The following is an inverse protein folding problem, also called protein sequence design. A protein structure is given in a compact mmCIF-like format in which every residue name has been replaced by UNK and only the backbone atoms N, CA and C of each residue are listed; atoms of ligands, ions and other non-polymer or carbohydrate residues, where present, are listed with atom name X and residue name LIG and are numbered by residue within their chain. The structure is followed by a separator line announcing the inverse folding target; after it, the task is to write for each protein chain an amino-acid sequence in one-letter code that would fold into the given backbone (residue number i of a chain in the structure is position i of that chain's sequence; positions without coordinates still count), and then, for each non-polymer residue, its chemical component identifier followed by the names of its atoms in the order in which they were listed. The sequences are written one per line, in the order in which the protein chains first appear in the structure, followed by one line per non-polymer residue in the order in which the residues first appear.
data_IF_019268520777
#
_entry.id   IF_019268520777
#
_cell.length_a   1.000
_cell.length_b   1.000
_cell.length_c   1.000
_cell.angle_alpha   90.00
_cell.angle_beta   90.00
_cell.angle_gamma   90.00
#
_symmetry.space_group_name_H-M   'P 1'
#
loop_
_entity.id
_entity.type
_entity.pdbx_description
1 polymer ?
#
# COMPACT_ATOMS: atom_id res chain seq x y z
N UNK A 1 5.41 -8.98 15.91
CA UNK A 1 6.71 -8.33 15.40
C UNK A 1 6.84 -7.21 14.82
N UNK A 2 7.75 -6.33 15.08
CA UNK A 2 7.64 -5.23 14.21
C UNK A 2 8.38 -5.02 12.62
N UNK A 3 7.86 -3.94 11.61
CA UNK A 3 9.00 -3.03 10.91
C UNK A 3 10.33 -2.75 11.16
N UNK A 4 10.73 -3.05 12.25
CA UNK A 4 11.75 -2.76 12.47
C UNK A 4 12.84 -3.92 12.67
N UNK A 5 12.29 -5.20 12.78
CA UNK A 5 12.74 -6.19 12.42
C UNK A 5 13.06 -6.70 11.19
N UNK A 6 11.55 -6.58 10.30
CA UNK A 6 12.07 -6.53 8.76
C UNK A 6 13.33 -5.76 8.27
N UNK A 7 13.41 -4.99 8.57
CA UNK A 7 14.40 -3.58 8.19
C UNK A 7 15.85 -4.03 8.76
N UNK A 8 15.67 -4.35 10.04
CA UNK A 8 16.59 -4.12 10.39
C UNK A 8 17.83 -6.03 9.91
N UNK A 9 17.26 -6.78 10.16
CA UNK A 9 17.49 -8.11 10.14
C UNK A 9 17.83 -8.14 8.39
N UNK A 10 16.38 -7.85 7.23
CA UNK A 10 17.25 -7.81 6.07
C UNK A 10 18.68 -6.89 5.77
N UNK A 11 18.91 -5.62 6.10
CA UNK A 11 19.79 -4.75 5.96
C UNK A 11 21.30 -5.27 6.37
N UNK A 12 21.38 -5.64 7.52
CA UNK A 12 22.12 -7.15 8.18
C UNK A 12 22.73 -7.93 7.21
N UNK A 13 21.80 -8.65 6.63
CA UNK A 13 21.93 -9.99 6.13
C UNK A 13 22.19 -9.76 4.71
N UNK A 14 21.97 -8.35 4.28
CA UNK A 14 22.67 -7.72 2.83
C UNK A 14 23.70 -7.24 2.79
N UNK A 15 24.36 -6.29 4.07
CA UNK A 15 25.60 -5.84 4.37
C UNK A 15 26.88 -7.21 4.32
N UNK A 16 26.21 -8.37 4.88
CA UNK A 16 27.15 -9.02 5.29
C UNK A 16 27.74 -9.80 4.22
N UNK A 17 26.40 -10.17 3.41
CA UNK A 17 26.61 -10.74 2.33
C UNK A 17 27.63 -9.68 0.96
N UNK A 18 27.95 -9.07 1.20
CA UNK A 18 28.52 -7.73 0.47
C UNK A 18 29.95 -8.11 1.16
N UNK A 19 29.97 -7.81 2.58
CA UNK A 19 31.47 -7.37 3.62
C UNK A 19 31.44 -8.65 4.57
N UNK A 20 31.84 -9.72 3.60
CA UNK A 20 32.04 -10.65 4.43
C UNK A 20 33.39 -10.89 5.87
N UNK A 21 34.73 -9.55 5.74
CA UNK A 21 35.30 -10.02 6.94
C UNK A 21 35.15 -8.69 7.60
N UNK A 22 34.04 -7.62 7.21
CA UNK A 22 34.04 -6.44 8.29
C UNK A 22 33.12 -6.61 9.41
N UNK A 23 33.67 -6.05 10.50
CA UNK A 23 32.08 -6.39 11.54
C UNK A 23 31.49 -5.42 11.33
N UNK A 24 29.88 -6.06 11.62
CA UNK A 24 28.77 -6.19 10.80
C UNK A 24 28.48 -4.41 11.65
N UNK A 25 27.77 -3.96 11.40
CA UNK A 25 27.32 -2.40 11.99
C UNK A 25 26.28 -2.95 13.23
N UNK A 26 26.42 -2.63 14.33
CA UNK A 26 25.10 -3.23 15.21
C UNK A 26 23.92 -1.51 14.25
N UNK A 27 22.77 -2.30 14.32
CA UNK A 27 21.91 -1.28 14.24
C UNK A 27 20.88 -1.02 15.80
N UNK A 28 20.41 0.23 15.80
CA UNK A 28 19.22 0.59 16.66
C UNK A 28 18.32 1.13 15.83
N UNK A 29 16.96 0.65 16.22
CA UNK A 29 15.92 1.22 15.66
C UNK A 29 15.36 2.14 16.89
N UNK A 30 14.85 3.11 16.50
CA UNK A 30 13.76 4.01 17.52
C UNK A 30 12.95 4.46 16.58
N UNK A 31 11.36 4.33 17.05
CA UNK A 31 10.19 4.49 16.95
C UNK A 31 9.82 5.59 17.72
N UNK A 32 9.61 6.86 16.85
CA UNK A 32 8.71 7.75 17.45
C UNK A 32 7.38 8.48 16.58
N UNK A 33 7.40 7.02 16.14
CA UNK A 33 5.74 7.30 15.30
C UNK A 33 4.26 7.43 16.32
N UNK A 34 3.21 7.96 15.81
CA UNK A 34 2.19 8.06 16.31
C UNK A 34 0.78 7.78 15.79
N UNK A 35 -0.03 7.36 15.83
CA UNK A 35 -1.27 6.79 15.62
C UNK A 35 -2.18 8.07 15.19
N UNK A 36 -2.72 8.18 13.94
CA UNK A 36 -3.82 9.56 13.84
C UNK A 36 -3.24 10.46 13.58
N UNK A 37 -2.11 10.52 13.20
CA UNK A 37 -1.51 12.30 12.96
C UNK A 37 -1.21 12.36 11.61
N UNK A 38 -1.48 13.72 11.62
CA UNK A 38 -1.24 14.38 10.18
C UNK A 38 -0.47 14.65 9.96
N UNK A 39 0.70 15.49 8.80
CA UNK A 39 1.74 15.66 8.50
C UNK A 39 2.39 16.47 9.24
N UNK A 40 1.39 17.83 9.66
CA UNK A 40 1.41 19.01 10.17
C UNK A 40 2.54 19.00 11.22
N UNK A 41 1.37 17.80 12.39
CA UNK A 41 1.53 17.60 13.87
C UNK A 41 2.64 17.07 13.64
N UNK A 42 3.60 16.47 12.79
CA UNK A 42 5.10 15.26 13.31
C UNK A 42 6.18 16.30 12.61
N UNK A 43 5.90 17.45 11.96
CA UNK A 43 6.72 18.44 11.59
C UNK A 43 7.26 19.61 12.74
N UNK A 44 8.74 19.75 12.89
CA UNK A 44 9.05 21.11 13.74
C UNK A 44 8.88 22.42 13.46
N UNK A 45 8.02 22.75 12.14
CA UNK A 45 7.29 23.88 11.95
C UNK A 45 5.81 24.35 12.05
N UNK A 46 5.12 23.43 12.52
CA UNK A 46 3.60 23.16 13.02
C UNK A 46 3.18 22.42 14.13
N UNK A 47 4.38 22.57 15.15
CA UNK A 47 4.15 21.22 16.43
C UNK A 47 2.89 22.37 17.21
N UNK A 48 2.00 21.50 17.19
CA UNK A 48 0.69 21.72 18.05
C UNK A 48 0.89 21.41 19.59
N UNK A 49 2.09 21.09 20.24
CA UNK A 49 2.38 21.14 21.27
C UNK A 49 1.75 22.37 22.49
N UNK A 50 1.60 23.68 22.04
CA UNK A 50 0.77 24.84 22.16
C UNK A 50 -0.23 25.07 21.56
N UNK A 51 -0.57 24.34 21.28
CA UNK A 51 -2.25 24.72 20.37
C UNK A 51 -3.02 24.54 21.43
N UNK A 52 -4.14 25.68 21.57
CA UNK A 52 -4.47 25.85 23.00
C UNK A 52 -5.86 25.07 22.59
N UNK A 53 -6.60 24.07 21.42
CA UNK A 53 -7.07 23.32 21.45
C UNK A 53 -6.44 21.44 21.73
N UNK A 54 -4.87 21.79 22.13
CA UNK A 54 -3.99 20.52 22.57
C UNK A 54 -4.60 20.09 23.91
N UNK A 55 -5.81 19.45 24.02
CA UNK A 55 -6.70 19.31 25.63
C UNK A 55 -5.95 17.88 25.92
N UNK A 56 -5.57 17.01 25.14
CA UNK A 56 -5.05 15.60 25.73
C UNK A 56 -4.00 15.30 25.31
N UNK A 57 -3.42 13.88 25.70
CA UNK A 57 -2.31 13.49 25.06
C UNK A 57 -2.01 12.89 23.81
N UNK A 58 -2.92 12.64 23.15
CA UNK A 58 -3.03 12.53 21.77
C UNK A 58 -2.99 13.79 21.46
N UNK A 59 -3.42 14.79 21.21
CA UNK A 59 -3.34 16.22 20.37
C UNK A 59 -1.76 16.92 21.17
N UNK A 60 -1.11 16.29 21.65
CA UNK A 60 0.25 17.21 22.47
C UNK A 60 1.13 17.60 21.70
N UNK A 61 0.76 17.27 20.84
CA UNK A 61 2.49 17.52 19.65
C UNK A 61 3.82 17.26 20.07
N UNK A 62 5.08 17.86 19.75
CA UNK A 62 6.24 17.20 20.19
C UNK A 62 6.93 16.22 19.87
N UNK A 63 5.91 15.46 18.55
CA UNK A 63 6.55 14.46 17.62
C UNK A 63 7.78 14.56 16.92
N UNK A 64 8.04 15.39 16.27
CA UNK A 64 9.23 15.71 15.85
C UNK A 64 10.20 15.68 17.15
N UNK A 65 10.36 16.54 17.96
CA UNK A 65 10.86 16.92 19.03
C UNK A 65 11.66 15.23 19.97
N UNK A 66 10.76 14.34 19.90
CA UNK A 66 10.63 13.46 20.35
C UNK A 66 11.30 12.22 19.71
N UNK A 67 11.52 12.59 18.21
CA UNK A 67 12.36 11.66 17.46
C UNK A 67 13.56 12.34 17.17
N UNK A 68 13.86 13.33 17.58
CA UNK A 68 14.85 13.86 17.65
C UNK A 68 16.06 13.80 19.14
N UNK A 69 15.05 13.81 19.53
CA UNK A 69 15.60 13.51 21.09
C UNK A 69 15.48 12.00 21.27
N UNK A 70 15.12 10.77 20.44
CA UNK A 70 16.04 9.74 19.90
C UNK A 70 17.27 9.51 19.96
N UNK A 71 17.58 10.12 18.86
CA UNK A 71 18.68 10.92 18.05
C UNK A 71 20.12 11.64 18.82
N UNK A 72 19.59 12.36 20.08
CA UNK A 72 20.11 12.80 21.13
C UNK A 72 20.62 11.53 21.80
N UNK A 73 20.01 11.19 22.84
CA UNK A 73 20.28 9.77 23.48
C UNK A 73 20.90 8.85 22.91
N UNK A 74 20.81 8.20 21.77
CA UNK A 74 21.77 7.37 21.70
C UNK A 74 22.83 7.76 20.86
N UNK A 75 23.11 8.57 20.44
CA UNK A 75 24.89 9.39 19.88
C UNK A 75 25.01 9.80 21.66
N UNK A 76 25.04 10.11 22.37
CA UNK A 76 25.14 10.57 23.96
C UNK A 76 25.95 9.15 24.49
N UNK A 77 24.65 7.89 24.65
CA UNK A 77 25.32 6.46 24.77
C UNK A 77 26.17 5.82 24.00
N UNK A 78 26.27 6.22 22.79
CA UNK A 78 27.43 5.84 21.85
C UNK A 78 28.82 6.59 22.47
N UNK A 79 28.97 7.26 22.71
CA UNK A 79 29.70 8.21 23.00
C UNK A 79 30.28 7.60 24.76
N UNK A 80 29.58 7.59 25.71
CA UNK A 80 29.33 7.00 26.89
C UNK A 80 30.43 5.36 26.81
N UNK A 81 29.77 4.55 26.13
CA UNK A 81 30.30 3.53 25.21
C UNK A 81 31.34 3.50 23.96
N UNK A 82 32.33 4.27 24.08
CA UNK A 82 33.52 4.71 23.21
C UNK A 82 32.88 3.75 21.58
N UNK A 83 31.54 3.70 21.34
CA UNK A 83 31.31 3.71 19.93
C UNK A 83 30.93 4.34 19.14
N UNK A 84 30.87 4.78 17.88
CA UNK A 84 30.42 5.73 16.49
C UNK A 84 29.30 5.81 16.76
N UNK A 85 28.48 6.72 16.08
CA UNK A 85 27.29 6.86 15.70
C UNK A 85 27.16 7.17 15.18
N UNK A 86 25.92 7.37 14.30
CA UNK A 86 25.37 7.92 12.73
C UNK A 86 24.18 7.46 12.57
N UNK A 87 22.83 8.15 11.80
CA UNK A 87 21.84 7.78 11.69
C UNK A 87 21.89 7.56 9.83
N UNK A 88 22.03 6.08 9.66
CA UNK A 88 21.94 5.51 8.50
C UNK A 88 20.37 6.55 6.93
N UNK A 89 18.95 6.12 7.86
CA UNK A 89 17.67 6.13 7.18
C UNK A 89 17.10 6.87 8.32
N UNK A 90 16.17 7.48 8.03
CA UNK A 90 14.36 7.62 8.26
C UNK A 90 13.67 7.50 7.34
N UNK A 91 13.16 6.33 8.15
CA UNK A 91 11.54 5.58 7.45
C UNK A 91 10.57 6.49 7.56
N UNK A 92 10.00 7.01 6.74
CA UNK A 92 8.66 8.02 6.63
C UNK A 92 7.17 7.42 6.86
N UNK A 93 6.86 7.30 7.18
CA UNK A 93 5.18 6.09 7.38
C UNK A 93 4.09 6.92 7.85
N UNK A 94 3.54 7.90 6.59
CA UNK A 94 2.36 8.84 7.13
C UNK A 94 1.81 9.19 6.27
N UNK A 95 0.19 9.28 5.79
CA UNK A 95 -0.32 10.19 4.95
C UNK A 95 -1.88 9.56 5.38
N UNK A 96 -2.27 8.47 5.85
CA UNK A 96 -3.43 7.79 5.89
C UNK A 96 -4.95 9.12 7.06
N UNK A 97 -4.12 9.39 7.61
CA UNK A 97 -4.61 10.92 8.35
C UNK A 97 -5.44 11.32 7.43
N UNK A 98 -4.32 12.23 6.37
CA UNK A 98 -4.98 13.33 5.72
C UNK A 98 -5.59 12.80 4.22
N UNK A 99 -5.84 11.47 4.35
CA UNK A 99 -6.72 11.11 3.37
C UNK A 99 -8.43 12.22 3.16
N UNK A 100 -8.92 12.69 3.97
CA UNK A 100 -9.98 13.90 4.35
C UNK A 100 -9.51 15.37 3.28
N UNK A 101 -7.78 15.24 2.96
CA UNK A 101 -7.29 16.80 2.70
C UNK A 101 -7.08 17.23 3.40
N UNK A 102 -7.26 17.31 4.43
CA UNK A 102 -6.41 18.00 5.98
C UNK A 102 -5.07 17.46 6.02
N UNK A 103 -4.54 18.82 6.28
CA UNK A 103 -3.11 19.08 6.97
C UNK A 103 -2.48 18.97 8.19
N UNK A 104 -3.37 19.65 8.75
CA UNK A 104 -3.27 19.23 10.15
C UNK A 104 -5.06 18.96 10.21
N UNK A 105 -5.09 17.87 11.70
CA UNK A 105 -6.62 17.98 12.04
C UNK A 105 -7.44 19.28 12.27
N UNK A 106 -7.34 20.11 12.46
CA UNK A 106 -8.14 21.45 12.99
C UNK A 106 -8.36 22.41 11.37
N UNK A 107 -7.51 21.70 10.58
CA UNK A 107 -7.80 22.71 9.34
C UNK A 107 -8.95 22.31 8.46
N UNK A 108 -9.53 23.39 7.87
CA UNK A 108 -10.68 22.68 6.70
C UNK A 108 -9.79 22.06 5.55
N UNK A 109 -10.33 21.40 5.07
CA UNK A 109 -9.88 20.59 4.07
C UNK A 109 -9.78 21.63 2.80
N UNK A 110 -8.71 20.98 1.77
CA UNK A 110 -8.29 21.99 0.80
C UNK A 110 -8.19 20.97 -0.22
N UNK A 111 -8.43 21.95 -1.97
CA UNK A 111 -9.46 21.40 -2.78
C UNK A 111 -7.77 20.65 -3.50
N UNK A 112 -8.19 19.54 -4.00
CA UNK A 112 -6.91 18.18 -4.51
C UNK A 112 -5.92 19.08 -5.13
N UNK A 113 -5.57 20.12 -5.84
CA UNK A 113 -4.74 20.36 -6.36
C UNK A 113 -3.21 21.42 -5.30
N UNK A 114 -4.27 21.99 -4.16
CA UNK A 114 -3.69 22.54 -3.45
C UNK A 114 -3.13 21.40 -2.36
N UNK A 115 -4.22 20.69 -2.10
CA UNK A 115 -3.53 19.63 -1.37
C UNK A 115 -1.92 19.07 -1.80
N UNK A 116 -2.29 18.70 -2.83
CA UNK A 116 -1.21 17.99 -3.19
C UNK A 116 0.34 18.76 -3.26
N UNK A 117 0.06 20.05 -3.19
CA UNK A 117 1.41 20.64 -3.71
C UNK A 117 2.09 21.28 -2.10
N UNK A 118 0.74 21.93 -1.18
CA UNK A 118 1.13 21.68 0.51
C UNK A 118 1.52 20.56 1.07
N UNK A 119 1.26 19.29 0.87
CA UNK A 119 1.68 18.28 1.24
C UNK A 119 3.20 17.97 1.02
N UNK A 120 3.01 17.94 -0.54
CA UNK A 120 4.55 17.84 -1.51
C UNK A 120 5.74 18.59 -0.47
N UNK A 121 5.29 20.16 -0.22
CA UNK A 121 6.53 20.88 0.15
C UNK A 121 6.43 20.49 1.29
N UNK A 122 5.87 20.58 2.60
CA UNK A 122 5.20 20.06 3.89
C UNK A 122 6.38 18.44 4.01
N UNK A 123 6.75 17.56 2.85
CA UNK A 123 7.02 16.64 2.77
C UNK A 123 8.47 16.93 2.84
N UNK A 124 8.55 17.27 1.72
CA UNK A 124 10.36 17.79 1.63
C UNK A 124 11.02 18.89 2.57
N UNK A 125 10.22 19.73 3.35
CA UNK A 125 10.63 21.02 4.54
C UNK A 125 10.99 19.75 5.34
N UNK A 126 10.21 18.78 5.82
CA UNK A 126 10.37 17.52 7.03
C UNK A 126 11.77 17.24 6.72
N UNK A 127 11.78 16.56 5.96
CA UNK A 127 13.43 15.64 4.99
C UNK A 127 14.25 16.65 5.14
N UNK A 128 14.73 17.88 4.67
CA UNK A 128 15.72 18.65 4.83
C UNK A 128 15.40 18.86 6.52
N UNK A 129 14.47 19.30 7.22
CA UNK A 129 14.45 19.62 8.76
C UNK A 129 15.64 18.34 9.53
N UNK A 130 14.80 17.17 8.84
CA UNK A 130 15.34 15.83 9.83
C UNK A 130 17.29 15.61 9.12
N UNK A 131 17.22 15.63 8.01
CA UNK A 131 18.37 15.53 7.85
C UNK A 131 19.64 17.05 7.99
N UNK A 132 19.08 17.74 8.09
CA UNK A 132 20.12 19.01 8.83
C UNK A 132 20.40 18.70 10.58
N UNK A 133 19.17 18.26 11.67
CA UNK A 133 19.20 18.33 12.59
C UNK A 133 20.00 17.44 13.16
N UNK A 134 19.81 15.95 12.79
CA UNK A 134 20.35 14.44 12.98
C UNK A 134 21.95 14.74 12.52
N UNK A 135 22.41 15.57 11.69
CA UNK A 135 23.79 15.77 10.91
C UNK A 135 24.60 17.18 12.00
N UNK A 136 23.76 18.13 12.25
CA UNK A 136 24.33 18.77 13.69
C UNK A 136 24.30 17.72 14.61
N UNK A 137 23.67 16.88 15.10
CA UNK A 137 23.86 16.37 16.47
C UNK A 137 24.80 15.42 16.71
N UNK A 138 24.95 14.61 15.41
CA UNK A 138 25.76 13.21 15.05
C UNK A 138 27.08 13.70 15.06
N UNK A 139 27.10 14.91 13.74
CA UNK A 139 28.69 15.50 13.47
C UNK A 139 28.87 14.49 11.80
N UNK A 140 27.67 13.59 11.73
CA UNK A 140 27.77 12.75 10.26
C UNK A 140 27.71 13.32 9.24
N UNK A 141 28.91 13.03 8.11
CA UNK A 141 29.37 13.85 7.10
C UNK A 141 28.76 13.44 6.17
N UNK A 142 27.03 12.57 5.56
CA UNK A 142 26.49 12.00 4.81
C UNK A 142 25.04 12.75 5.56
N UNK A 143 24.49 13.07 4.48
CA UNK A 143 22.60 13.28 5.16
C UNK A 143 22.03 11.51 5.25
N UNK A 144 21.50 11.84 6.23
CA UNK A 144 20.38 10.11 6.29
C UNK A 144 19.92 10.00 5.33
N UNK A 145 19.73 8.96 4.59
CA UNK A 145 18.81 8.48 3.51
C UNK A 145 17.02 8.55 4.20
N UNK A 146 16.55 9.50 3.15
CA UNK A 146 14.53 9.84 3.78
C UNK A 146 13.84 8.76 2.90
N UNK A 147 13.13 7.61 3.34
CA UNK A 147 12.81 6.92 2.44
C UNK A 147 11.03 6.92 3.23
N UNK A 148 10.07 7.09 1.84
CA UNK A 148 8.58 7.04 2.16
C UNK A 148 7.99 5.95 1.17
N UNK A 149 6.80 5.48 1.77
CA UNK A 149 5.83 4.86 0.87
C UNK A 149 4.90 5.18 -0.14
N UNK A 150 3.96 4.30 -0.58
CA UNK A 150 2.98 5.08 -1.45
C UNK A 150 1.80 4.81 -0.64
N UNK A 151 1.31 5.62 0.43
CA UNK A 151 0.21 5.78 0.99
C UNK A 151 -1.25 4.98 0.13
N UNK A 152 -1.73 3.64 0.62
CA UNK A 152 -2.85 3.39 -0.74
C UNK A 152 -3.98 4.38 -0.74
N UNK A 153 -4.52 4.35 -1.63
CA UNK A 153 -6.12 5.12 -2.02
C UNK A 153 -5.74 6.47 -2.07
N UNK A 154 -5.39 7.25 -1.87
CA UNK A 154 -5.26 8.64 -0.90
C UNK A 154 -4.61 9.53 -1.75
N UNK A 155 -4.63 11.08 -1.88
CA UNK A 155 -4.22 12.10 -2.44
C UNK A 155 -2.35 12.47 -1.61
N UNK A 156 -2.43 11.62 -0.39
CA UNK A 156 -1.07 11.96 0.20
C UNK A 156 0.07 10.68 -0.37
N UNK A 157 -0.43 10.04 -0.81
CA UNK A 157 0.42 9.38 -1.93
C UNK A 157 0.66 9.56 -3.28
N UNK A 158 -0.12 10.21 -3.40
CA UNK A 158 0.27 11.00 -4.42
C UNK A 158 1.29 12.07 -4.59
N UNK A 159 0.92 12.96 -3.98
CA UNK A 159 1.88 13.86 -3.00
C UNK A 159 3.27 13.53 -2.91
N UNK A 160 3.16 12.02 -2.15
CA UNK A 160 4.71 11.35 -1.41
C UNK A 160 5.26 11.02 -3.06
N UNK A 161 4.74 10.61 -4.27
CA UNK A 161 5.22 10.44 -5.09
C UNK A 161 5.65 11.32 -5.88
N UNK A 162 5.38 12.51 -5.71
CA UNK A 162 5.42 13.80 -6.63
C UNK A 162 6.88 14.12 -6.15
N UNK A 163 6.75 14.51 -4.67
CA UNK A 163 8.02 14.70 -3.76
C UNK A 163 8.98 14.07 -4.05
N UNK A 164 8.96 12.69 -4.00
CA UNK A 164 10.15 11.66 -4.76
C UNK A 164 10.82 11.92 -5.95
N UNK A 165 10.01 12.48 -6.96
CA UNK A 165 9.94 12.59 -8.49
C UNK A 165 10.58 13.69 -8.53
N UNK A 166 10.40 15.11 -7.77
CA UNK A 166 11.42 16.40 -7.09
C UNK A 166 12.49 16.04 -6.55
N UNK A 167 12.43 15.70 -5.29
CA UNK A 167 13.98 15.59 -4.84
C UNK A 167 14.12 14.15 -5.01
N UNK A 168 15.56 14.58 -4.99
CA UNK A 168 16.52 13.08 -5.66
C UNK A 168 16.87 12.19 -3.68
N UNK A 169 16.69 12.98 -2.98
CA UNK A 169 17.21 12.44 -1.44
C UNK A 169 15.53 11.86 -0.98
N UNK A 170 14.38 12.22 -1.52
CA UNK A 170 13.19 11.63 -1.43
C UNK A 170 13.33 10.19 -1.99
N UNK A 171 13.37 9.14 -1.42
CA UNK A 171 13.21 7.50 -1.91
C UNK A 171 11.50 7.11 -1.59
N UNK A 172 11.39 6.73 -2.90
CA UNK A 172 9.88 5.80 -2.67
C UNK A 172 10.14 4.46 -2.69
N UNK A 173 9.82 3.52 -1.69
CA UNK A 173 10.30 2.76 -1.59
C UNK A 173 9.03 1.76 -2.54
N UNK A 174 7.86 2.13 -2.53
CA UNK A 174 6.82 1.00 -3.15
C UNK A 174 5.05 1.53 -2.86
N UNK A 175 4.39 0.51 -3.29
CA UNK A 175 2.96 0.63 -2.48
C UNK A 175 3.16 -0.38 -1.53
N UNK A 176 1.52 -0.08 -0.98
CA UNK A 176 1.55 -1.23 0.59
C UNK A 176 0.27 -1.94 -0.15
N UNK A 177 -0.15 -1.75 -1.19
CA UNK A 177 -1.31 -2.52 -1.55
C UNK A 177 -1.49 -4.31 -1.82
N UNK A 178 -0.29 -4.69 -2.02
CA UNK A 178 0.15 -5.92 -2.22
C UNK A 178 -0.05 -6.98 -0.41
N UNK A 179 0.02 -5.91 0.57
CA UNK A 179 0.52 -6.19 1.89
C UNK A 179 -0.97 -6.69 2.62
N UNK A 180 -0.61 -7.82 3.53
CA UNK A 180 -1.66 -7.99 4.30
C UNK A 180 -1.74 -7.56 5.48
N UNK A 181 -3.16 -6.91 5.49
CA UNK A 181 -3.75 -5.91 6.73
C UNK A 181 -4.48 -6.74 7.61
N UNK A 182 -4.26 -5.91 8.90
CA UNK A 182 -4.53 -6.59 10.27
C UNK A 182 -6.30 -7.32 10.27
N UNK A 183 -7.27 -7.04 9.22
CA UNK A 183 -8.29 -8.21 9.20
C UNK A 183 -8.03 -9.05 9.47
N UNK A 184 -6.76 -9.24 8.65
CA UNK A 184 -6.47 -10.90 9.00
C UNK A 184 -6.17 -11.23 10.56
N UNK A 185 -5.79 -10.68 11.29
CA UNK A 185 -5.68 -10.62 12.41
C UNK A 185 -6.91 -10.67 13.11
N UNK A 186 -7.09 -12.34 13.75
CA UNK A 186 -7.86 -12.33 15.07
C UNK A 186 -7.60 -12.93 16.15
N UNK A 187 -7.63 -12.13 17.31
CA UNK A 187 -7.24 -12.83 18.53
C UNK A 187 -8.22 -12.44 19.72
N UNK A 188 -7.77 -13.16 20.97
CA UNK A 188 -8.62 -12.76 21.89
C UNK A 188 -7.63 -12.11 22.91
N UNK A 189 -8.51 -11.16 23.79
CA UNK A 189 -7.83 -10.15 24.91
C UNK A 189 -8.89 -10.05 25.33
N UNK A 190 -8.55 -10.94 27.16
CA UNK A 190 -9.27 -11.52 28.07
C UNK A 190 -10.61 -12.01 28.04
N UNK A 191 -10.49 -12.59 26.70
CA UNK A 191 -11.59 -13.37 26.49
C UNK A 191 -12.56 -12.85 25.24
N UNK A 192 -12.25 -11.67 25.34
CA UNK A 192 -12.71 -11.00 23.68
C UNK A 192 -12.10 -10.94 22.57
N UNK A 193 -12.81 -11.62 21.51
CA UNK A 193 -12.28 -11.55 20.47
C UNK A 193 -11.94 -10.64 19.44
N UNK A 194 -11.07 -9.84 19.26
CA UNK A 194 -11.29 -8.96 18.39
C UNK A 194 -9.85 -9.10 16.68
N UNK A 195 -10.80 -8.62 15.94
CA UNK A 195 -9.98 -8.04 14.75
C UNK A 195 -9.61 -6.70 14.55
N UNK A 196 -8.44 -6.89 13.82
CA UNK A 196 -7.35 -5.98 13.25
C UNK A 196 -8.20 -4.75 12.21
N UNK A 197 -7.68 -3.42 12.61
CA UNK A 197 -8.46 -2.26 11.79
C UNK A 197 -7.69 -2.62 9.83
N UNK A 198 -8.47 -2.43 8.73
CA UNK A 198 -7.89 -3.04 7.90
C UNK A 198 -7.10 -1.75 7.08
N UNK A 199 -6.95 -0.50 8.03
CA UNK A 199 -5.95 0.16 7.35
C UNK A 199 -4.61 0.26 8.91
N UNK A 200 -4.58 -0.60 9.18
CA UNK A 200 -3.29 -1.25 9.57
C UNK A 200 -2.93 -2.63 8.62
N UNK A 201 -1.53 -2.50 9.12
CA UNK A 201 -0.89 -4.07 8.59
C UNK A 201 -0.74 -4.86 9.71
N UNK A 202 -1.11 -6.42 9.06
CA UNK A 202 -0.48 -7.04 10.38
C UNK A 202 0.65 -7.28 10.49
N UNK A 203 1.11 -8.21 11.30
CA UNK A 203 2.55 -8.16 11.98
C UNK A 203 3.51 -8.98 10.81
N UNK A 204 2.74 -9.94 9.75
CA UNK A 204 3.64 -10.32 8.74
C UNK A 204 3.67 -9.06 7.70
N UNK A 205 2.59 -8.52 7.33
CA UNK A 205 2.47 -6.82 5.86
C UNK A 205 3.75 -6.42 6.86
N UNK A 206 3.70 -5.45 8.33
CA UNK A 206 4.97 -4.65 8.62
C UNK A 206 6.21 -5.14 8.50
N UNK A 207 6.78 -7.00 8.89
CA UNK A 207 7.88 -7.69 8.70
C UNK A 207 8.31 -7.22 7.33
N UNK A 208 7.32 -7.87 6.52
CA UNK A 208 7.64 -7.51 4.57
C UNK A 208 7.56 -6.04 4.29
N UNK A 209 7.12 -5.19 4.63
CA UNK A 209 7.61 -3.81 4.15
C UNK A 209 9.03 -3.65 4.81
N UNK A 210 9.16 -4.06 6.29
CA UNK A 210 10.51 -3.41 6.67
C UNK A 210 11.72 -4.23 6.15
N UNK A 211 11.54 -5.53 5.51
CA UNK A 211 12.27 -6.10 4.09
C UNK A 211 12.47 -5.42 3.24
N UNK A 212 11.47 -4.90 2.48
CA UNK A 212 11.55 -3.76 1.17
C UNK A 212 12.21 -2.63 1.93
N UNK A 213 12.10 -2.08 2.97
CA UNK A 213 12.89 -0.76 3.18
C UNK A 213 14.25 -1.22 3.34
N UNK A 214 14.33 -1.97 3.96
CA UNK A 214 15.96 -2.93 4.38
C UNK A 214 16.59 -3.07 3.00
N UNK A 215 15.89 -3.55 2.02
CA UNK A 215 16.36 -3.94 0.42
C UNK A 215 16.32 -2.64 0.02
N UNK A 216 15.62 -1.65 -0.07
CA UNK A 216 16.01 -0.19 -1.04
C UNK A 216 16.97 0.25 -0.32
N UNK A 217 17.21 0.41 0.94
CA UNK A 217 18.48 0.99 1.97
C UNK A 217 19.77 0.12 1.38
N UNK A 218 19.79 -1.14 1.57
CA UNK A 218 21.08 -1.67 0.77
C UNK A 218 21.52 -1.31 -0.41
N UNK A 219 20.34 -1.38 -1.42
CA UNK A 219 20.80 -1.26 -2.50
C UNK A 219 21.47 0.46 -2.94
N UNK A 220 21.28 1.31 -1.99
CA UNK A 220 21.47 2.96 -2.33
C UNK A 220 22.56 2.28 -1.91
N UNK A 221 23.17 2.25 -0.52
CA UNK A 221 24.12 2.50 0.48
C UNK A 221 25.50 1.59 -0.57
N UNK A 222 25.15 0.08 -0.69
CA UNK A 222 26.36 -0.85 -1.21
C UNK A 222 26.28 -0.53 -2.75
N UNK A 223 25.25 -0.07 -3.49
CA UNK A 223 25.49 -0.45 -5.18
C UNK A 223 25.28 1.78 -5.77
N UNK A 224 25.34 2.16 -4.94
CA UNK A 224 25.15 3.59 -5.11
C UNK A 224 23.85 3.63 -6.10
N UNK A 225 22.83 3.04 -6.12
CA UNK A 225 21.54 3.15 -6.94
C UNK A 225 20.73 4.58 -6.55
N UNK A 226 20.75 5.19 -7.68
CA UNK A 226 19.42 6.13 -7.93
C UNK A 226 17.89 5.73 -7.64
N UNK A 227 17.78 5.18 -6.52
CA UNK A 227 16.31 4.28 -6.62
C UNK A 227 15.03 4.90 -6.63
N UNK A 228 14.33 4.33 -7.49
CA UNK A 228 12.94 4.78 -8.11
C UNK A 228 12.03 3.27 -7.81
N UNK A 229 10.63 3.81 -7.59
CA UNK A 229 9.96 2.70 -7.75
C UNK A 229 9.65 1.93 -9.05
N UNK A 230 8.70 0.83 -9.02
CA UNK A 230 8.12 0.79 -10.22
C UNK A 230 7.19 1.43 -10.99
N UNK A 231 7.21 2.76 -12.03
CA UNK A 231 6.44 3.77 -12.35
C UNK A 231 5.71 4.32 -13.42
N UNK A 232 5.32 4.48 -14.15
CA UNK A 232 5.22 5.10 -15.90
C UNK A 232 6.00 6.34 -15.92
N UNK A 233 6.53 7.04 -17.02
CA UNK A 233 7.11 7.34 -17.75
C UNK A 233 6.49 8.52 -18.25
N UNK A 234 6.45 7.91 -19.26
CA UNK A 234 5.42 8.23 -20.08
C UNK A 234 3.94 7.45 -21.08
N UNK A 235 2.93 7.91 -21.70
CA UNK A 235 2.05 6.68 -22.67
C UNK A 235 2.23 7.80 -23.83
N UNK A 236 2.48 6.92 -24.92
CA UNK A 236 2.73 7.23 -26.87
C UNK A 236 1.57 7.00 -27.22
N UNK A 237 0.58 7.79 -27.86
CA UNK A 237 -0.76 7.56 -28.45
C UNK A 237 -0.16 6.71 -29.71
N UNK A 238 -0.78 5.47 -30.74
CA UNK A 238 -0.40 5.07 -31.77
C UNK A 238 -1.38 4.93 -32.47
N UNK A 239 -2.02 6.07 -33.48
CA UNK A 239 -3.80 6.42 -33.53
C UNK A 239 -3.54 5.34 -35.10
N UNK A 240 -2.81 4.59 -35.87
CA UNK A 240 -3.11 3.64 -37.13
C UNK A 240 -3.53 2.23 -35.99
N UNK A 241 -3.17 1.84 -35.02
CA UNK A 241 -3.15 0.90 -34.37
C UNK A 241 -4.46 0.47 -33.37
N UNK A 242 -5.16 1.63 -32.78
CA UNK A 242 -6.11 2.11 -31.21
C UNK A 242 -5.43 1.54 -30.44
N UNK A 243 -4.31 1.94 -30.31
CA UNK A 243 -3.53 1.54 -29.06
C UNK A 243 -2.69 2.59 -28.43
N UNK A 244 -1.61 2.64 -27.16
CA UNK A 244 -0.68 3.12 -26.68
C UNK A 244 0.59 2.11 -26.22
N UNK A 245 1.54 2.86 -26.08
CA UNK A 245 2.56 2.31 -25.14
C UNK A 245 3.03 3.06 -24.17
N UNK A 246 2.79 2.54 -23.09
CA UNK A 246 3.35 2.97 -21.66
C UNK A 246 5.00 2.76 -21.47
N UNK A 247 6.11 3.61 -21.07
CA UNK A 247 7.18 3.39 -20.83
C UNK A 247 7.06 3.29 -19.47
N UNK A 248 8.10 2.33 -18.53
CA UNK A 248 7.91 2.33 -17.11
C UNK A 248 9.45 2.33 -16.76
N UNK A 249 9.69 3.39 -15.76
CA UNK A 249 10.95 2.94 -14.77
C UNK A 249 10.83 1.43 -14.42
N UNK A 250 11.25 0.38 -14.11
CA UNK A 250 11.68 -0.79 -13.98
C UNK A 250 12.90 -1.21 -13.17
N UNK A 251 12.29 -1.27 -11.64
CA UNK A 251 13.95 -1.49 -10.62
C UNK A 251 14.87 -2.19 -11.35
N UNK A 252 14.22 -3.51 -10.82
CA UNK A 252 15.01 -5.11 -11.73
C UNK A 252 14.63 -5.92 -12.64
N UNK A 253 14.90 -6.04 -13.54
CA UNK A 253 15.13 -6.91 -14.83
C UNK A 253 13.74 -6.47 -15.50
N UNK A 254 12.79 -7.18 -15.34
CA UNK A 254 11.53 -6.78 -16.57
C UNK A 254 10.46 -6.81 -15.88
N UNK A 255 9.23 -5.59 -16.24
CA UNK A 255 8.19 -5.65 -15.98
C UNK A 255 6.83 -6.82 -16.44
N UNK A 256 6.23 -7.34 -15.53
CA UNK A 256 5.68 -8.41 -15.38
C UNK A 256 4.20 -8.33 -14.81
N UNK A 257 3.19 -8.69 -15.87
CA UNK A 257 2.13 -8.76 -15.68
C UNK A 257 1.97 -9.76 -14.98
N UNK A 258 1.83 -9.78 -13.37
CA UNK A 258 1.25 -10.73 -12.41
C UNK A 258 -0.53 -10.84 -12.23
N UNK A 259 -0.95 -12.13 -12.69
CA UNK A 259 -2.48 -12.26 -12.17
C UNK A 259 -2.14 -13.81 -11.34
N UNK A 260 -1.27 -13.77 -10.75
CA UNK A 260 -1.32 -14.60 -10.07
C UNK A 260 -1.06 -14.76 -8.35
N UNK A 261 -0.01 -14.03 -8.05
CA UNK A 261 -0.28 -13.53 -6.69
C UNK A 261 -1.29 -12.53 -6.18
N UNK A 262 -1.79 -11.64 -7.08
CA UNK A 262 -3.04 -10.90 -6.44
C UNK A 262 -3.69 -11.23 -8.13
N UNK A 263 -5.15 -10.99 -7.26
CA UNK A 263 -6.20 -11.47 -8.34
C UNK A 263 -6.47 -10.30 -9.81
N UNK A 264 -6.59 -10.73 -11.19
CA UNK A 264 -6.57 -9.97 -11.88
C UNK A 264 -7.93 -8.81 -12.23
N UNK A 265 -7.67 -7.78 -12.65
CA UNK A 265 -8.54 -6.37 -12.69
C UNK A 265 -9.42 -6.79 -13.79
N UNK A 266 -9.88 -7.60 -14.65
CA UNK A 266 -10.62 -7.74 -15.58
C UNK A 266 -9.30 -7.37 -16.75
N UNK A 267 -9.66 -7.22 -18.01
CA UNK A 267 -8.86 -6.63 -19.20
C UNK A 267 -7.51 -5.79 -18.89
N UNK A 268 -8.14 -4.42 -17.96
CA UNK A 268 -7.35 -3.62 -17.49
C UNK A 268 -6.09 -4.02 -17.24
N UNK A 269 -6.05 -5.40 -16.18
CA UNK A 269 -4.91 -5.63 -15.13
C UNK A 269 -5.03 -4.41 -14.04
N UNK A 270 -6.08 -3.47 -13.62
CA UNK A 270 -5.48 -2.47 -12.49
C UNK A 270 -5.04 -1.20 -13.22
N UNK A 271 -5.00 -0.95 -14.76
CA UNK A 271 -5.70 0.35 -15.47
C UNK A 271 -6.75 0.37 -16.15
N UNK A 272 -7.13 1.47 -15.95
CA UNK A 272 -8.14 2.57 -16.47
C UNK A 272 -7.86 3.74 -17.58
N UNK A 273 -8.29 4.25 -18.57
CA UNK A 273 -8.33 4.93 -19.22
C UNK A 273 -9.88 5.99 -19.80
N UNK A 274 -9.21 7.22 -19.11
CA UNK A 274 -10.51 7.99 -19.42
C UNK A 274 -9.88 9.62 -20.10
N UNK A 275 -11.34 9.89 -20.51
CA UNK A 275 -11.41 11.02 -21.36
C UNK A 275 -11.42 12.83 -20.30
N UNK A 276 -10.95 13.75 -21.25
CA UNK A 276 -11.05 14.90 -19.74
C UNK A 276 -12.29 15.20 -19.28
N UNK A 277 -13.50 14.72 -20.01
CA UNK A 277 -14.55 14.17 -19.21
C UNK A 277 -15.22 13.44 -18.30
N UNK A 278 -13.97 12.33 -18.22
CA UNK A 278 -14.46 11.27 -17.25
C UNK A 278 -14.95 10.11 -17.88
N UNK A 279 -14.94 10.27 -19.08
CA UNK A 279 -15.75 9.34 -20.48
C UNK A 279 -14.72 7.90 -20.54
N UNK A 280 -14.95 6.57 -19.70
CA UNK A 280 -14.28 5.48 -19.52
C UNK A 280 -14.36 5.22 -21.43
N UNK A 281 -12.82 4.67 -21.16
CA UNK A 281 -12.34 3.95 -22.50
C UNK A 281 -11.74 2.43 -21.86
N UNK A 282 -12.61 1.87 -22.22
CA UNK A 282 -12.31 -0.16 -21.97
C UNK A 282 -11.14 -0.16 -22.38
N UNK A 283 -10.24 -1.02 -21.95
CA UNK A 283 -9.13 -1.52 -22.30
C UNK A 283 -9.67 -2.96 -22.81
N UNK A 284 -8.85 -3.66 -24.19
CA UNK A 284 -9.31 -4.63 -24.46
C UNK A 284 -7.94 -5.46 -24.41
N UNK A 285 -6.75 -5.08 -24.18
CA UNK A 285 -5.73 -5.74 -24.03
C UNK A 285 -4.77 -5.63 -23.60
N UNK A 286 -3.51 -6.07 -22.88
CA UNK A 286 -2.61 -4.95 -22.69
C UNK A 286 -1.81 -6.25 -22.59
N UNK A 287 -0.34 -6.07 -23.04
CA UNK A 287 0.94 -6.63 -23.20
C UNK A 287 2.33 -6.18 -23.21
N UNK A 288 3.26 -7.09 -22.73
CA UNK A 288 4.32 -6.71 -22.57
C UNK A 288 4.91 -6.49 -23.96
N UNK A 289 5.63 -5.31 -24.05
CA UNK A 289 6.25 -4.85 -25.50
C UNK A 289 7.89 -5.16 -25.41
N UNK A 290 8.34 -5.27 -24.40
CA UNK A 290 9.92 -5.32 -23.69
C UNK A 290 10.06 -5.37 -22.46
N UNK A 291 11.41 -4.96 -22.20
CA UNK A 291 11.29 -5.31 -20.57
C UNK A 291 10.99 -4.22 -19.71
N UNK A 292 10.88 -3.48 -20.31
CA UNK A 292 10.35 -2.20 -19.65
C UNK A 292 8.87 -1.24 -20.40
N UNK A 293 8.10 -2.23 -21.39
CA UNK A 293 6.84 -1.17 -22.17
C UNK A 293 5.74 -1.91 -21.65
N UNK A 294 4.65 -1.46 -21.64
CA UNK A 294 3.47 -2.61 -21.92
C UNK A 294 2.74 -1.61 -23.34
N UNK A 295 1.88 -2.22 -23.74
CA UNK A 295 1.30 -1.54 -25.42
C UNK A 295 -0.12 -2.59 -24.18
N UNK A 296 -0.83 -1.32 -24.91
CA UNK A 296 -2.75 -1.13 -24.56
C UNK A 296 -3.62 -0.91 -25.54
N UNK A 297 -4.24 -2.19 -26.15
CA UNK A 297 -5.31 -2.13 -26.96
C UNK A 297 -6.58 -1.20 -26.80
N UNK A 298 -7.35 -0.12 -27.10
CA UNK A 298 -8.45 0.43 -26.70
C UNK A 298 -10.04 -0.86 -27.58
N UNK A 299 -11.08 -0.44 -26.34
CA UNK A 299 -11.60 -1.51 -27.13
C UNK A 299 -12.77 -0.54 -27.76
N UNK A 300 -12.67 0.77 -27.81
CA UNK A 300 -13.15 1.76 -29.01
C UNK A 300 -11.83 2.49 -29.55
N UNK A 301 -12.45 2.65 -30.61
CA UNK A 301 -11.50 4.77 -31.21
C UNK A 301 -12.08 5.59 -30.66
N UNK A 302 -11.08 6.40 -30.05
CA UNK A 302 -11.53 7.98 -29.45
C UNK A 302 -12.02 8.38 -30.88
N UNK A 303 -12.51 9.69 -30.55
CA UNK A 303 -12.56 10.96 -31.28
C UNK A 303 -11.57 11.36 -31.53
N UNK A 304 -11.35 11.72 -32.55
CA UNK A 304 -9.88 12.93 -33.28
C UNK A 304 -9.98 14.22 -32.60
N UNK A 305 -8.76 14.22 -31.80
CA UNK A 305 -8.11 15.13 -30.67
C UNK A 305 -8.71 14.91 -29.28
N UNK A 306 -9.47 13.66 -29.39
CA UNK A 306 -9.63 13.08 -28.00
C UNK A 306 -8.63 13.40 -27.17
N UNK A 307 -7.97 13.93 -25.71
CA UNK A 307 -7.00 13.53 -24.77
C UNK A 307 -7.59 12.40 -23.85
N UNK A 308 -6.81 11.65 -23.74
CA UNK A 308 -6.99 10.43 -23.40
C UNK A 308 -6.09 10.52 -21.53
N UNK A 309 -6.01 9.91 -20.56
CA UNK A 309 -5.39 9.62 -19.68
C UNK A 309 -5.32 8.62 -18.79
N UNK A 310 -4.47 8.38 -18.74
CA UNK A 310 -3.90 6.55 -18.25
C UNK A 310 -3.84 6.86 -16.21
N UNK A 311 -4.85 6.01 -15.91
CA UNK A 311 -4.97 5.70 -14.30
C UNK A 311 -4.57 4.46 -14.35
N UNK A 312 -4.02 3.89 -12.98
CA UNK A 312 -3.80 2.63 -12.65
C UNK A 312 -3.53 2.28 -10.88
N UNK A 313 -4.06 1.31 -10.61
CA UNK A 313 -4.97 1.41 -9.33
C UNK A 313 -5.40 2.21 -8.77
N UNK A 314 -6.42 1.81 -8.98
CA UNK A 314 -7.80 3.01 -8.23
C UNK A 314 -9.42 1.68 -7.85
N UNK A 315 -9.11 0.65 -8.40
CA UNK A 315 -10.49 -0.36 -8.26
C UNK A 315 -9.98 -0.81 -6.97
N UNK A 316 -10.80 -1.17 -6.19
CA UNK A 316 -10.40 -2.40 -5.31
C UNK A 316 -11.22 -3.58 -5.48
N UNK A 317 -12.58 -3.74 -6.53
CA UNK A 317 -13.27 -4.42 -6.74
C UNK A 317 -12.42 -5.60 -7.99
N UNK A 318 -12.51 -6.61 -7.46
CA UNK A 318 -11.90 -7.49 -8.42
C UNK A 318 -13.36 -8.11 -9.73
N UNK A 319 -14.06 -8.79 -9.35
CA UNK A 319 -15.27 -9.62 -10.26
C UNK A 319 -16.30 -9.59 -9.90
N UNK A 320 -17.69 -9.74 -10.27
CA UNK A 320 -19.26 -10.42 -10.10
C UNK A 320 -19.14 -11.63 -9.80
N UNK A 321 -19.68 -11.88 -8.68
CA UNK A 321 -19.95 -13.13 -8.22
C UNK A 321 -20.97 -13.98 -9.40
N UNK A 322 -20.81 -15.06 -10.15
CA UNK A 322 -21.37 -15.17 -11.15
C UNK A 322 -23.10 -15.86 -10.89
N UNK A 323 -23.02 -15.72 -9.75
CA UNK A 323 -24.62 -16.54 -9.10
C UNK A 323 -25.31 -15.21 -8.06
N UNK A 324 -26.30 -15.70 -7.69
CA UNK A 324 -27.15 -14.62 -6.95
C UNK A 324 -27.04 -15.64 -5.87
N UNK A 325 -27.36 -14.58 -4.25
CA UNK A 325 -27.41 -15.39 -2.94
C UNK A 325 -28.37 -16.54 -3.31
N UNK A 326 -28.42 -17.37 -3.02
CA UNK A 326 -29.25 -18.44 -2.91
C UNK A 326 -29.80 -19.01 -2.03
N UNK A 327 -29.19 -18.69 -0.60
CA UNK A 327 -29.76 -18.71 0.68
C UNK A 327 -29.03 -18.27 2.00
N UNK A 328 -29.32 -17.61 2.69
CA UNK A 328 -28.56 -17.29 3.93
C UNK A 328 -29.02 -18.02 5.61
N UNK A 329 -27.85 -18.34 6.19
CA UNK A 329 -27.63 -18.60 7.46
C UNK A 329 -27.23 -17.88 8.44
N UNK A 330 -27.75 -17.53 9.55
CA UNK A 330 -27.02 -17.61 10.74
C UNK A 330 -26.95 -18.58 11.61
N UNK A 331 -25.92 -18.52 12.97
CA UNK A 331 -25.87 -18.87 14.05
C UNK A 331 -25.13 -18.34 14.84
N UNK A 332 -25.72 -18.05 16.15
CA UNK A 332 -24.65 -18.00 17.09
C UNK A 332 -23.34 -18.67 17.80
N UNK A 333 -22.16 -18.44 17.01
CA UNK A 333 -21.18 -19.35 17.72
C UNK A 333 -19.93 -19.45 18.87
N UNK A 334 -21.36 -18.75 19.60
CA UNK A 334 -21.64 -19.28 21.46
C UNK A 334 -20.27 -18.46 22.27
N UNK A 335 -19.65 -17.45 21.26
CA UNK A 335 -18.77 -17.00 21.98
C UNK A 335 -18.70 -15.16 21.89
N UNK A 336 -17.39 -14.67 21.94
CA UNK A 336 -17.35 -13.14 21.82
C UNK A 336 -17.18 -12.70 20.46
N UNK A 337 -17.37 -13.87 19.21
CA UNK A 337 -16.75 -13.35 17.65
C UNK A 337 -18.37 -12.83 17.40
N UNK A 338 -19.40 -12.85 17.74
CA UNK A 338 -20.90 -12.75 17.40
C UNK A 338 -21.32 -13.65 16.52
N UNK A 339 -22.44 -12.72 15.75
CA UNK A 339 -23.29 -14.16 15.10
C UNK A 339 -22.71 -14.28 13.63
N UNK A 340 -22.71 -15.42 13.36
CA UNK A 340 -21.92 -16.09 12.17
C UNK A 340 -23.06 -15.60 10.61
N UNK A 341 -22.44 -15.42 10.31
CA UNK A 341 -23.49 -15.28 8.28
C UNK A 341 -22.50 -16.73 7.84
N UNK A 342 -23.74 -17.17 7.02
CA UNK A 342 -23.07 -18.37 5.83
C UNK A 342 -23.87 -17.79 4.63
N UNK A 343 -23.31 -17.33 3.63
CA UNK A 343 -24.12 -16.83 2.28
C UNK A 343 -24.17 -18.03 1.40
N UNK A 344 -25.00 -18.73 0.69
CA UNK A 344 -24.27 -19.47 -0.27
C UNK A 344 -24.98 -19.37 -1.48
N UNK A 345 -24.15 -19.63 -2.40
CA UNK A 345 -24.40 -19.11 -3.95
C UNK A 345 -23.91 -21.23 -4.33
N UNK A 346 -25.46 -20.71 -5.71
CA UNK A 346 -25.16 -22.16 -6.21
C UNK A 346 -24.14 -22.57 -6.83
N UNK A 347 -23.49 -23.98 -6.76
CA UNK A 347 -22.59 -24.93 -8.03
C UNK A 347 -21.71 -23.95 -7.09
N UNK A 348 -20.13 -24.95 -7.20
CA UNK A 348 -18.48 -24.34 -7.17
C UNK A 348 -18.01 -23.21 -7.52
N UNK A 349 -18.10 -22.45 -6.58
CA UNK A 349 -17.03 -21.11 -7.09
C UNK A 349 -15.90 -21.29 -6.20
N UNK A 350 -15.25 -22.24 -5.99
CA UNK A 350 -14.21 -22.13 -4.85
C UNK A 350 -12.91 -21.89 -5.92
N UNK A 351 -12.50 -22.56 -6.80
CA UNK A 351 -11.32 -21.59 -7.88
C UNK A 351 -11.83 -20.34 -8.15
N UNK A 352 -12.85 -19.64 -8.48
CA UNK A 352 -13.32 -17.91 -8.62
C UNK A 352 -12.88 -17.36 -7.01
N UNK A 353 -12.35 -17.81 -5.79
CA UNK A 353 -12.28 -16.87 -4.42
C UNK A 353 -11.06 -17.26 -4.34
N UNK A 354 -10.67 -18.54 -5.09
CA UNK A 354 -8.97 -19.02 -4.32
C UNK A 354 -7.83 -17.92 -4.18
N UNK A 355 -7.82 -17.31 -5.45
CA UNK A 355 -7.02 -16.03 -5.38
C UNK A 355 -7.12 -15.01 -4.57
N UNK A 356 -7.62 -14.47 -3.92
CA UNK A 356 -8.64 -13.94 -2.62
C UNK A 356 -8.25 -14.87 -1.76
N UNK A 357 -8.88 -15.75 -1.43
CA UNK A 357 -8.60 -16.45 0.09
C UNK A 357 -7.14 -16.64 0.06
N UNK A 358 -6.31 -16.96 -0.66
CA UNK A 358 -4.84 -16.44 -0.56
C UNK A 358 -4.30 -15.79 0.33
N UNK A 359 -4.83 -14.30 0.26
CA UNK A 359 -4.62 -13.14 0.97
C UNK A 359 -4.99 -12.87 2.36
N UNK A 360 -5.68 -13.81 2.83
CA UNK A 360 -6.67 -14.68 4.06
C UNK A 360 -8.25 -13.88 4.29
N UNK A 361 -8.33 -12.75 4.03
CA UNK A 361 -9.53 -12.25 3.76
C UNK A 361 -10.15 -11.25 2.83
N UNK A 362 -11.24 -10.90 1.85
CA UNK A 362 -11.41 -10.21 1.40
C UNK A 362 -13.19 -9.90 1.34
N UNK A 363 -13.68 -9.08 0.83
CA UNK A 363 -14.83 -8.55 0.76
C UNK A 363 -15.89 -9.09 -0.43
N UNK A 364 -17.24 -9.34 0.15
CA UNK A 364 -18.29 -9.43 -0.39
C UNK A 364 -19.38 -8.14 -0.62
N UNK A 365 -19.45 -7.85 -1.39
CA UNK A 365 -20.90 -6.16 -1.19
C UNK A 365 -21.81 -6.71 -2.31
N UNK A 366 -23.25 -6.01 -1.77
CA UNK A 366 -24.04 -6.49 -2.90
C UNK A 366 -24.33 -5.16 -4.20
N UNK A 367 -24.74 -5.95 -5.44
CA UNK A 367 -24.71 -4.87 -6.73
C UNK A 367 -26.25 -4.04 -6.36
N UNK A 368 -26.18 -3.30 -5.64
CA UNK A 368 -27.68 -1.91 -5.82
C UNK A 368 -27.02 -0.70 -5.74
N UNK A 369 -28.35 0.13 -6.60
CA UNK A 369 -28.05 1.42 -7.47
C UNK A 369 -28.31 2.70 -6.29
N UNK A 370 -28.66 1.84 -5.02
CA UNK A 370 -29.37 3.16 -3.90
C UNK A 370 -28.35 2.87 -2.82
N UNK A 371 -27.15 3.70 -2.22
CA UNK A 371 -25.91 3.80 -1.41
C UNK A 371 -27.18 3.61 0.08
N UNK A 372 -27.93 3.77 0.09
CA UNK A 372 -28.74 3.60 1.55
C UNK A 372 -29.24 2.04 1.48
N UNK A 373 -28.80 1.50 0.74
CA UNK A 373 -28.74 -0.69 0.76
C UNK A 373 -27.75 -1.29 0.49
N UNK A 374 -26.57 -0.38 0.30
CA UNK A 374 -25.30 -0.66 0.34
C UNK A 374 -24.78 -1.33 1.49
N UNK A 375 -24.21 -2.76 1.29
CA UNK A 375 -23.67 -3.51 2.74
C UNK A 375 -22.38 -4.51 2.20
N UNK A 376 -21.49 -4.31 2.69
CA UNK A 376 -20.62 -5.38 2.67
C UNK A 376 -20.44 -6.08 3.83
N UNK A 377 -19.46 -7.76 3.58
CA UNK A 377 -19.29 -8.32 4.95
C UNK A 377 -17.56 -8.61 4.83
N UNK A 378 -16.95 -8.74 5.83
CA UNK A 378 -15.19 -9.70 5.35
C UNK A 378 -15.43 -10.77 5.38
N UNK A 379 -15.38 -11.37 4.40
CA UNK A 379 -15.39 -13.15 4.31
C UNK A 379 -14.13 -13.45 4.66
N UNK A 380 -14.10 -14.42 5.59
CA UNK A 380 -13.30 -15.13 6.34
C UNK A 380 -12.91 -16.63 5.99
N UNK A 381 -13.87 -17.57 5.26
CA UNK A 381 -14.02 -18.72 5.39
C UNK A 381 -14.67 -18.84 3.96
N UNK A 382 -14.43 -19.97 2.88
CA UNK A 382 -15.14 -20.38 1.80
C UNK A 382 -14.85 -21.92 1.46
N UNK A 383 -16.13 -22.37 1.49
CA UNK A 383 -16.36 -23.80 1.84
C UNK A 383 -17.24 -24.13 0.79
N UNK A 384 -17.15 -25.86 0.14
CA UNK A 384 -18.63 -26.09 -0.78
C UNK A 384 -19.35 -27.65 0.23
N UNK A 385 -20.28 -27.13 0.17
CA UNK A 385 -21.21 -27.67 1.39
C UNK A 385 -21.84 -29.24 0.90
N UNK A 386 -22.03 -29.90 1.24
CA UNK A 386 -22.62 -31.59 1.01
C UNK A 386 -23.68 -31.33 -0.88
N UNK A 387 -24.14 -30.26 -0.40
CA UNK A 387 -24.99 -30.68 -2.12
C UNK A 387 -23.77 -29.66 -3.42
N UNK A 388 -23.18 -29.25 -2.98
CA UNK A 388 -21.83 -28.62 -4.42
C UNK A 388 -21.97 -27.02 -4.40
N UNK A 389 -22.49 -26.63 -3.07
CA UNK A 389 -22.97 -25.11 -3.37
C UNK A 389 -21.75 -24.56 -2.51
N UNK A 390 -21.21 -23.31 -3.36
CA UNK A 390 -20.08 -22.64 -2.54
C UNK A 390 -20.86 -21.77 -1.00
N UNK A 391 -20.25 -21.44 -0.23
CA UNK A 391 -20.88 -20.95 0.99
C UNK A 391 -19.35 -20.05 1.60
N UNK A 392 -19.69 -19.03 1.45
CA UNK A 392 -19.10 -17.83 2.28
C UNK A 392 -19.38 -17.20 3.56
N UNK A 393 -18.27 -17.11 4.40
CA UNK A 393 -18.74 -17.18 5.86
C UNK A 393 -17.78 -15.86 6.60
N UNK A 394 -18.71 -15.32 7.06
CA UNK A 394 -18.25 -14.07 7.96
C UNK A 394 -18.92 -13.53 9.15
N UNK A 395 -18.74 -12.48 9.97
CA UNK A 395 -19.61 -12.28 11.37
C UNK A 395 -20.28 -10.90 10.89
N UNK A 396 -22.00 -11.13 11.02
CA UNK A 396 -22.33 -9.71 11.60
C UNK A 396 -22.24 -8.49 11.82
N UNK A 397 -21.52 -8.62 12.99
CA UNK A 397 -20.60 -7.47 13.61
C UNK A 397 -19.64 -6.40 11.94
N UNK A 398 -19.70 -7.03 11.02
CA UNK A 398 -18.24 -6.88 10.51
C UNK A 398 -19.30 -6.14 9.06
N UNK A 399 -20.34 -6.04 8.83
CA UNK A 399 -21.45 -5.79 8.12
C UNK A 399 -21.54 -4.10 8.11
N UNK A 400 -21.34 -4.06 7.27
CA UNK A 400 -21.76 -2.08 6.69
C UNK A 400 -22.90 -1.60 6.79
N UNK A 401 -23.17 -0.97 7.81
CA UNK A 401 -24.17 -0.30 8.38
C UNK A 401 -25.11 -0.68 8.85
N UNK A 402 -25.11 -2.35 9.30
CA UNK A 402 -25.83 -3.30 9.78
C UNK A 402 -26.42 -3.41 8.79
N UNK A 403 -26.70 -3.50 7.27
CA UNK A 403 -27.45 -3.91 6.70
C UNK A 403 -27.80 -5.13 6.37
N UNK A 404 -28.37 -6.03 5.99
CA UNK A 404 -28.10 -7.56 5.67
C UNK A 404 -28.62 -8.02 4.65
N UNK A 405 -28.26 -9.04 3.82
CA UNK A 405 -27.90 -9.20 2.57
C UNK A 405 -29.32 -9.96 2.88
N UNK A 406 -29.75 -10.07 1.19
CA UNK A 406 -30.70 -10.71 1.29
C UNK A 406 -30.85 -11.97 -0.08
N UNK A 407 -31.81 -12.93 -0.05
CA UNK A 407 -31.32 -14.33 -1.25
C UNK A 407 -32.44 -13.62 -2.45
N UNK A 408 -31.72 -14.24 -3.56
CA UNK A 408 -31.88 -13.77 -5.23
C UNK A 408 -30.86 -12.30 -5.29
N UNK A 409 -30.10 -11.60 -4.10
CA UNK A 409 -29.02 -10.26 -4.55
C UNK A 409 -27.90 -10.65 -5.35
N UNK A 410 -27.41 -10.12 -6.22
CA UNK A 410 -26.20 -10.17 -6.92
C UNK A 410 -25.42 -9.68 -6.37
N UNK A 411 -24.10 -9.32 -5.95
CA UNK A 411 -22.97 -9.36 -5.81
C UNK A 411 -21.69 -9.60 -6.17
N UNK A 412 -20.52 -8.64 -5.68
CA UNK A 412 -19.57 -8.79 -6.21
C UNK A 412 -18.32 -8.89 -5.25
N UNK A 413 -17.04 -8.85 -5.31
CA UNK A 413 -15.52 -9.34 -4.37
C UNK A 413 -14.99 -8.33 -4.45
N UNK A 414 -14.13 -7.80 -3.67
CA UNK A 414 -13.22 -6.72 -3.73
C UNK A 414 -12.12 -6.74 -2.64
N UNK A 415 -11.10 -6.62 -2.90
CA UNK A 415 -9.92 -6.46 -2.11
C UNK A 415 -10.07 -5.02 -1.04
N UNK A 416 -9.27 -4.53 0.35
CA UNK A 416 -10.06 -3.75 1.16
C UNK A 416 -9.09 -2.46 0.27
N UNK A 417 -8.09 -2.47 -0.07
CA UNK A 417 -7.94 -1.05 -0.94
C UNK A 417 -7.52 -1.38 -2.75
N UNK A 418 -7.69 -0.37 -3.61
CA UNK A 418 -7.03 -0.35 -4.61
C UNK A 418 -6.03 -0.92 -4.66
N UNK A 419 -5.58 -1.50 -6.22
CA UNK A 419 -3.92 -2.20 -6.37
C UNK A 419 -3.85 -2.36 -7.78
N UNK A 420 -3.24 -2.82 -8.32
CA UNK A 420 -2.94 -3.88 -9.63
C UNK A 420 -1.93 -4.61 -9.92
N UNK A 421 -1.95 -5.33 -10.83
CA UNK A 421 -1.14 -6.57 -11.56
C UNK A 421 0.11 -6.38 -12.02
N UNK A 422 0.92 -5.14 -12.11
CA UNK A 422 2.33 -5.07 -12.32
C UNK A 422 3.19 -5.26 -11.34
N UNK A 423 3.97 -5.58 -11.75
CA UNK A 423 5.11 -5.62 -10.29
C UNK A 423 6.87 -5.91 -11.57
N UNK A 424 8.34 -6.22 -11.04
CA UNK A 424 9.48 -6.36 -11.65
C UNK A 424 9.65 -7.69 -11.28
N UNK A 425 11.23 -8.04 -12.39
CA UNK A 425 11.37 -9.20 -11.90
C UNK A 425 12.67 -9.81 -10.44
N UNK A 426 12.18 -8.78 -9.52
CA UNK A 426 13.25 -8.70 -8.37
C UNK A 426 13.35 -10.21 -7.51
N UNK A 427 14.18 -11.16 -8.06
CA UNK A 427 14.50 -12.19 -7.37
C UNK A 427 14.97 -12.21 -5.72
N UNK A 428 15.24 -11.24 -5.38
CA UNK A 428 15.69 -10.86 -4.12
C UNK A 428 15.10 -12.05 -3.01
N UNK A 429 15.58 -12.45 -2.06
CA UNK A 429 14.85 -13.16 -1.21
C UNK A 429 14.47 -12.47 0.46
N UNK A 430 13.24 -12.94 0.87
CA UNK A 430 13.22 -12.49 2.57
C UNK A 430 13.78 -13.51 3.01
N UNK A 431 14.34 -12.29 4.27
CA UNK A 431 14.77 -13.60 5.19
C UNK A 431 13.12 -13.96 6.01
N UNK A 432 12.00 -13.18 5.95
CA UNK A 432 11.01 -13.53 6.56
C UNK A 432 9.89 -14.08 5.84
N UNK A 433 8.90 -15.09 6.45
CA UNK A 433 8.24 -15.95 5.36
C UNK A 433 7.06 -15.70 6.47
N UNK A 434 5.62 -15.36 5.59
CA UNK A 434 4.19 -15.65 6.16
C UNK A 434 4.19 -16.61 7.22
N UNK A 435 3.89 -15.91 8.74
CA UNK A 435 3.70 -17.64 9.51
C UNK A 435 2.61 -17.38 10.25
N UNK A 436 0.98 -16.68 9.43
CA UNK A 436 0.05 -16.82 10.10
C UNK A 436 -0.38 -18.17 8.74
N UNK A 437 -1.17 -18.85 9.49
CA UNK A 437 -1.25 -20.31 8.55
C UNK A 437 -3.24 -19.49 7.43
N UNK A 438 -3.42 -18.35 8.33
CA UNK A 438 -4.54 -18.03 7.78
C UNK A 438 -4.45 -17.79 5.86
N UNK A 439 -2.76 -17.64 5.37
CA UNK A 439 -2.41 -17.12 3.99
C UNK A 439 -2.73 -18.01 3.53
N UNK A 440 -3.25 -19.21 3.31
CA UNK A 440 -3.73 -20.52 3.05
C UNK A 440 -1.92 -20.90 2.01
N UNK A 441 -2.03 -21.15 0.61
CA UNK A 441 -0.42 -21.63 -0.08
C UNK A 441 0.52 -20.73 0.51
N UNK A 442 0.15 -19.52 1.01
CA UNK A 442 1.18 -18.61 1.34
C UNK A 442 2.38 -18.89 2.52
N UNK A 443 1.13 -19.84 3.18
CA UNK A 443 1.81 -19.84 4.67
C UNK A 443 3.50 -20.66 4.65
N UNK A 444 4.56 -20.44 4.71
CA UNK A 444 5.68 -20.75 5.30
C UNK A 444 6.81 -20.52 3.59
N UNK A 445 5.99 -19.92 3.00
CA UNK A 445 6.39 -19.06 1.66
C UNK A 445 7.34 -17.89 2.51
N UNK A 446 8.81 -17.28 1.91
CA UNK A 446 9.61 -16.28 1.77
C UNK A 446 8.11 -14.85 1.50
N UNK A 447 8.20 -14.02 2.18
CA UNK A 447 7.89 -12.72 1.68
C UNK A 447 8.03 -12.13 -0.08
N UNK A 448 7.73 -12.42 -1.01
CA UNK A 448 8.15 -11.87 -2.35
C UNK A 448 8.56 -10.26 -2.42
N UNK A 449 9.93 -10.09 -2.80
CA UNK A 449 10.34 -8.78 -2.44
C UNK A 449 10.09 -7.79 -3.67
N UNK A 450 9.22 -8.44 -4.66
CA UNK A 450 9.00 -7.71 -6.06
C UNK A 450 8.80 -6.08 -5.85
N UNK A 451 9.22 -5.29 -6.85
CA UNK A 451 8.67 -3.91 -6.54
C UNK A 451 7.43 -3.61 -7.72
N UNK A 452 6.53 -3.52 -6.78
CA UNK A 452 5.09 -3.58 -7.01
C UNK A 452 4.85 -1.89 -8.01
N UNK A 453 4.41 -1.89 -8.90
CA UNK A 453 3.97 -0.67 -9.79
C UNK A 453 3.32 0.11 -8.94
N UNK A 454 3.61 1.30 -8.59
CA UNK A 454 2.84 2.37 -7.83
C UNK A 454 1.67 3.04 -8.50
N UNK A 455 0.44 3.56 -7.75
CA UNK A 455 -0.65 4.38 -8.09
C UNK A 455 -0.83 5.06 -8.54
N UNK A 456 -1.38 5.61 -9.96
CA UNK A 456 -0.95 6.90 -10.13
C UNK A 456 -2.33 7.18 -11.23
N UNK A 457 -2.92 8.68 -11.01
CA UNK A 457 -3.74 8.90 -12.06
C UNK A 457 -3.17 10.36 -12.96
N UNK A 458 -4.09 10.47 -14.55
CA UNK A 458 -4.27 11.77 -14.78
C UNK A 458 -2.62 11.90 -15.65
N UNK A 459 -2.17 10.51 -15.98
CA UNK A 459 -0.41 10.47 -16.86
C UNK A 459 -1.54 10.61 -18.55
N UNK A 460 -0.86 11.72 -18.96
CA UNK A 460 -1.54 11.79 -20.29
C UNK A 460 -0.96 11.08 -21.45
N UNK A 461 -1.81 10.31 -22.11
CA UNK A 461 -1.82 9.84 -23.14
C UNK A 461 -1.03 10.82 -24.72
N UNK A 462 -0.22 10.96 -24.92
CA UNK A 462 0.46 12.12 -25.63
C UNK A 462 1.02 11.07 -27.50
N UNK A 463 0.18 11.96 -28.13
CA UNK A 463 0.53 11.92 -29.69
C UNK A 463 2.31 11.71 -30.10
N UNK A 464 3.10 11.23 -30.17
CA UNK A 464 4.45 11.11 -30.96
C UNK A 464 4.25 12.40 -31.39
N UNK A 465 4.97 13.36 -31.28
CA UNK A 465 5.33 14.71 -32.13
C UNK A 465 6.11 14.21 -33.33
N UNK A 466 5.25 14.44 -34.38
CA UNK A 466 6.52 14.13 -35.81
C UNK A 466 7.75 14.88 -35.90
N UNK A 467 9.15 14.29 -35.50
CA UNK A 467 10.25 15.23 -35.64
C UNK A 467 10.15 16.45 -36.22
#
# INVERSE_FOLDING_TARGET
ETIGNGLCDHLRVAIHNIKSNDKIPKFLFSFAGQGGRYLRELNKRHDDAKDPRAGTRQSGGGYYRTSIDDVRRANSEARLSGQSYSVLAVTWMQGEANANGRLNRWDFPLERAAFLDAYQQDLIDLKNDYQQDIAEITGQSFKPLFLTYQTAGNMSGIAQLRASNEEKDIFMVGPTYMLPNAENSYYSVGGHWRTGDGIHLTADGERWLGEQFGKVIARIITAGEDWKPLQPMRATYLPDEYSFIVDFHVPVGSIVIDTAFLPPQGKGLGFEVNDASGEAYGIAEVTAVNKTALRFVLGKVPARGTQLFLQYGQQSEVYDVPAPISNIKSRDDGDSRGTLLELTFDGDLSKTFMPLMQEGVFYLSNRVSQDSLFTNIIVRDVKINAKGNTVLSGFAKDLKNGILFSVGQTCYVSRRYAYGNIRDEDEEQAIYKFADPSYGSRHGQPYPLWNWCIAFTDLPITQKNKP
#
